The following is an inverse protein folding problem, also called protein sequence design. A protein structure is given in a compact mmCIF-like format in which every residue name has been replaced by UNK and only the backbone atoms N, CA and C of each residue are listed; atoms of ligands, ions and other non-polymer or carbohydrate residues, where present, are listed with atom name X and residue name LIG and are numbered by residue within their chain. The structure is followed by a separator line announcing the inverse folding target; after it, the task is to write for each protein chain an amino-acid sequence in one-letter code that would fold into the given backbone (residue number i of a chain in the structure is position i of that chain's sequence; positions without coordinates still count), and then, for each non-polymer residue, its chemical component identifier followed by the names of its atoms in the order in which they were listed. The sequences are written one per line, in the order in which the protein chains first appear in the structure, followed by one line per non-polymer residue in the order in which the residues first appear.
data_IF_627079583001
#
_entry.id   IF_627079583001
#
_cell.length_a   1.000
_cell.length_b   1.000
_cell.length_c   1.000
_cell.angle_alpha   90.00
_cell.angle_beta   90.00
_cell.angle_gamma   90.00
#
_symmetry.space_group_name_H-M   'P 1'
#
loop_
_entity.id
_entity.type
_entity.pdbx_description
1 polymer ?
#
# COMPACT_ATOMS: atom_id res chain seq x y z
N UNK A 1 -9.34 -23.03 1.19
CA UNK A 1 -10.73 -22.28 1.46
C UNK A 1 -11.22 -20.78 1.22
N UNK A 2 -12.37 -20.75 0.79
CA UNK A 2 -12.82 -19.28 0.70
C UNK A 2 -13.08 -18.71 2.32
N UNK A 3 -12.83 -17.40 2.94
CA UNK A 3 -13.10 -17.05 4.14
C UNK A 3 -13.87 -15.64 3.82
N UNK A 4 -15.01 -15.29 3.74
CA UNK A 4 -16.04 -14.74 3.25
C UNK A 4 -16.29 -13.47 4.58
N UNK A 5 -15.52 -12.60 4.20
CA UNK A 5 -16.21 -10.94 5.31
C UNK A 5 -17.93 -10.72 5.08
N UNK A 6 -18.32 -10.72 6.20
CA UNK A 6 -19.84 -10.38 6.09
C UNK A 6 -20.08 -9.17 6.26
N UNK A 7 -20.69 -8.10 5.41
CA UNK A 7 -21.55 -6.63 5.71
C UNK A 7 -22.05 -6.57 6.72
N UNK A 8 -21.32 -5.26 7.99
CA UNK A 8 -21.80 -4.90 8.79
C UNK A 8 -21.80 -3.24 9.15
N UNK A 9 -22.82 -2.52 9.45
CA UNK A 9 -22.65 -1.20 9.55
C UNK A 9 -21.10 -0.64 10.47
N UNK A 10 -20.72 -1.69 11.34
CA UNK A 10 -19.32 -1.63 11.67
C UNK A 10 -18.42 -2.71 11.80
N UNK A 11 -17.82 -3.48 11.00
CA UNK A 11 -17.29 -4.53 10.72
C UNK A 11 -15.78 -4.45 11.82
N UNK A 12 -15.68 -5.53 13.16
CA UNK A 12 -14.68 -5.17 13.64
C UNK A 12 -13.54 -5.38 13.35
N UNK A 13 -12.30 -3.88 13.42
CA UNK A 13 -11.12 -4.90 13.34
C UNK A 13 -10.52 -6.06 13.69
N UNK A 14 -10.86 -6.84 14.37
CA UNK A 14 -10.55 -8.44 15.17
C UNK A 14 -11.33 -9.27 14.14
N UNK A 15 -12.15 -9.25 13.23
CA UNK A 15 -12.84 -10.27 12.15
C UNK A 15 -11.25 -10.20 10.97
N UNK A 16 -11.04 -8.45 10.71
CA UNK A 16 -10.10 -8.88 9.15
C UNK A 16 -8.64 -9.92 9.89
N UNK A 17 -8.13 -9.34 11.13
CA UNK A 17 -6.86 -10.23 11.82
C UNK A 17 -7.45 -11.66 11.88
N UNK A 18 -8.43 -11.94 12.74
CA UNK A 18 -8.60 -13.03 12.79
C UNK A 18 -8.97 -14.32 11.49
N UNK A 19 -9.75 -13.58 10.31
CA UNK A 19 -10.02 -14.12 8.97
C UNK A 19 -8.31 -14.63 8.17
N UNK A 20 -7.27 -13.47 8.84
CA UNK A 20 -5.94 -13.65 8.10
C UNK A 20 -5.35 -14.76 9.15
N UNK A 21 -5.49 -14.24 10.09
CA UNK A 21 -4.31 -15.70 10.96
C UNK A 21 -4.92 -17.22 10.62
N UNK A 22 -6.49 -17.38 10.52
CA UNK A 22 -7.07 -18.82 10.38
C UNK A 22 -6.50 -19.02 8.60
N UNK A 23 -6.23 -18.14 7.83
CA UNK A 23 -6.19 -18.17 6.30
C UNK A 23 -4.69 -18.81 6.04
N UNK A 24 -3.81 -17.77 7.36
CA UNK A 24 -2.25 -18.42 6.94
C UNK A 24 -1.53 -18.88 8.17
N UNK A 25 -2.58 -19.67 9.26
CA UNK A 25 -2.03 -20.85 9.27
C UNK A 25 -2.42 -22.00 9.03
N UNK A 26 -3.54 -22.23 7.53
CA UNK A 26 -3.70 -23.14 6.70
C UNK A 26 -3.00 -24.16 5.83
N UNK A 27 -2.85 -25.25 5.68
CA UNK A 27 -2.06 -25.98 4.67
C UNK A 27 -2.77 -25.36 3.51
N UNK A 28 -2.43 -25.92 2.09
CA UNK A 28 -2.57 -25.75 0.99
C UNK A 28 -2.89 -23.92 -0.01
N UNK A 29 -4.27 -23.52 -0.23
CA UNK A 29 -4.00 -22.54 -0.33
C UNK A 29 -5.44 -21.64 0.53
N UNK A 30 -5.31 -20.39 0.54
CA UNK A 30 -6.69 -19.55 1.78
C UNK A 30 -7.24 -18.61 0.19
N UNK A 31 -8.38 -18.22 0.37
CA UNK A 31 -9.07 -16.90 -0.32
C UNK A 31 -9.81 -16.77 0.70
N UNK A 32 -9.18 -15.15 0.75
CA UNK A 32 -9.85 -13.93 2.07
C UNK A 32 -10.86 -13.25 1.22
N UNK A 33 -12.28 -13.01 1.09
CA UNK A 33 -13.11 -12.49 0.05
C UNK A 33 -13.78 -11.30 1.06
N UNK A 34 -13.78 -10.20 0.46
CA UNK A 34 -14.01 -8.69 1.05
C UNK A 34 -15.62 -8.71 0.19
N UNK A 35 -16.91 -8.85 0.40
CA UNK A 35 -17.73 -8.71 -1.02
C UNK A 35 -18.37 -6.97 -1.01
N UNK A 36 -18.68 -7.24 -2.27
CA UNK A 36 -19.79 -5.70 -2.53
C UNK A 36 -20.04 -5.37 -1.22
N UNK A 37 -19.80 -3.81 -1.01
CA UNK A 37 -20.27 -3.39 0.36
C UNK A 37 -19.39 -2.83 0.83
N UNK A 38 -19.96 -1.49 1.95
CA UNK A 38 -18.30 -0.54 2.50
C UNK A 38 -18.24 -1.20 3.96
N UNK A 39 -17.22 -1.50 4.43
CA UNK A 39 -16.64 -1.91 5.34
C UNK A 39 -15.43 -1.01 5.80
N UNK A 40 -16.23 -0.71 7.38
CA UNK A 40 -14.88 0.35 8.41
C UNK A 40 -13.87 -0.53 8.40
N UNK A 41 -12.91 0.09 8.35
CA UNK A 41 -11.14 -0.72 8.67
C UNK A 41 -10.30 0.44 9.63
N UNK A 42 -10.41 0.01 10.36
CA UNK A 42 -9.54 0.82 11.02
C UNK A 42 -7.89 0.53 10.93
N UNK A 43 -6.54 0.90 11.02
CA UNK A 43 -5.38 0.76 10.70
C UNK A 43 -4.98 -1.18 11.06
N UNK A 44 -4.64 -1.67 10.77
CA UNK A 44 -4.27 -3.48 10.66
C UNK A 44 -3.20 -3.51 9.73
N UNK A 45 -2.55 -4.82 10.56
CA UNK A 45 -1.27 -5.81 10.15
C UNK A 45 -1.74 -6.80 9.91
N UNK A 46 -1.68 -7.44 8.63
CA UNK A 46 -1.71 -8.69 8.16
C UNK A 46 -0.41 -9.25 8.05
N UNK A 47 0.06 -10.30 8.98
CA UNK A 47 1.54 -10.53 9.60
C UNK A 47 1.66 -12.11 8.98
N UNK A 48 3.11 -12.53 8.34
CA UNK A 48 3.39 -13.93 7.90
C UNK A 48 4.21 -14.25 9.15
N UNK A 49 4.76 -15.47 9.05
CA UNK A 49 5.03 -16.09 7.97
C UNK A 49 3.62 -16.96 7.49
N UNK A 50 3.36 -17.07 6.26
CA UNK A 50 2.04 -18.23 5.99
C UNK A 50 2.33 -19.41 5.60
N UNK A 51 1.84 -20.30 6.01
CA UNK A 51 2.15 -21.55 5.22
C UNK A 51 1.96 -22.24 4.19
N UNK A 52 1.15 -20.83 3.52
CA UNK A 52 0.36 -20.89 1.70
C UNK A 52 0.20 -20.13 1.66
N UNK A 53 -0.01 -20.16 -0.27
CA UNK A 53 -0.76 -18.80 -1.01
C UNK A 53 -1.94 -18.21 0.03
N UNK A 54 -1.97 -17.04 -0.09
CA UNK A 54 -2.72 -16.24 0.14
C UNK A 54 -3.45 -15.52 -1.25
N UNK A 55 -5.01 -15.52 -1.86
CA UNK A 55 -5.19 -14.52 -2.49
C UNK A 55 -6.95 -13.66 -1.35
N UNK A 56 -5.78 -12.77 -1.52
CA UNK A 56 -7.44 -11.17 -1.09
C UNK A 56 -7.60 -10.88 -2.00
N UNK A 57 -9.05 -10.88 -2.00
CA UNK A 57 -9.94 -10.39 -3.44
C UNK A 57 -10.84 -9.60 -2.13
N UNK A 58 -10.72 -8.30 -3.14
CA UNK A 58 -11.28 -7.06 -2.31
C UNK A 58 -12.72 -6.68 -3.61
N UNK A 59 -13.99 -6.96 -3.65
CA UNK A 59 -14.85 -5.93 -4.28
C UNK A 59 -15.33 -5.33 -4.09
N UNK A 60 -15.90 -5.46 -2.53
CA UNK A 60 -16.14 -3.88 -1.55
C UNK A 60 -15.37 -2.74 -1.52
N UNK A 61 -15.73 -1.70 -0.57
CA UNK A 61 -15.04 -0.79 -0.36
C UNK A 61 -14.60 -0.95 1.10
N UNK A 62 -13.19 -1.22 0.82
CA UNK A 62 -12.66 -1.04 2.56
C UNK A 62 -12.47 1.12 3.00
N UNK A 63 -13.03 1.67 3.82
CA UNK A 63 -13.09 2.96 4.44
C UNK A 63 -12.22 3.02 5.14
N UNK A 64 -11.10 3.82 5.78
CA UNK A 64 -10.34 4.50 6.35
C UNK A 64 -11.23 4.99 7.38
N UNK A 65 -10.57 5.48 8.54
CA UNK A 65 -11.33 6.38 9.57
C UNK A 65 -10.80 7.69 9.44
N UNK A 66 -11.88 8.72 9.17
CA UNK A 66 -11.92 10.08 8.58
C UNK A 66 -10.70 10.68 9.37
N UNK A 67 -10.99 10.58 10.53
CA UNK A 67 -9.86 11.09 11.68
C UNK A 67 -8.51 10.52 11.69
N UNK A 68 -8.20 10.96 11.04
CA UNK A 68 -6.49 9.80 11.24
C UNK A 68 -6.12 9.71 12.71
N UNK A 69 -6.28 10.21 13.65
CA UNK A 69 -5.53 9.89 14.66
C UNK A 69 -6.51 8.62 15.29
N UNK A 70 -7.65 8.01 14.58
CA UNK A 70 -8.24 7.10 14.79
C UNK A 70 -7.37 5.68 14.38
N UNK A 71 -6.05 5.97 13.62
CA UNK A 71 -5.34 4.72 12.63
C UNK A 71 -4.31 4.88 13.66
N UNK A 72 -4.25 3.84 14.74
CA UNK A 72 -3.58 3.64 15.60
C UNK A 72 -1.77 3.03 15.69
N UNK A 73 -2.20 2.48 14.54
CA UNK A 73 -0.68 1.52 13.82
C UNK A 73 0.13 2.57 12.96
N UNK A 74 1.12 2.12 12.45
CA UNK A 74 2.13 3.13 11.91
C UNK A 74 1.44 3.86 10.20
N UNK A 75 0.57 2.83 9.93
CA UNK A 75 0.19 2.28 8.43
C UNK A 75 -1.35 2.25 8.58
N UNK A 76 -2.02 2.71 7.51
CA UNK A 76 -3.68 2.31 7.80
C UNK A 76 -3.36 0.80 7.33
N UNK A 77 -2.99 -0.03 6.04
CA UNK A 77 -3.12 -1.41 5.87
C UNK A 77 -2.22 -1.72 5.66
N UNK A 78 -1.39 -3.23 6.26
CA UNK A 78 -0.17 -2.95 6.63
C UNK A 78 -0.03 -4.49 6.34
N UNK A 79 0.87 -5.55 5.03
CA UNK A 79 1.04 -6.79 4.62
C UNK A 79 2.88 -6.78 5.43
N UNK A 80 3.08 -8.02 6.21
CA UNK A 80 4.51 -8.08 6.79
C UNK A 80 4.82 -9.64 6.92
N UNK A 81 6.04 -9.92 5.93
CA UNK A 81 6.79 -11.24 6.43
C UNK A 81 5.90 -12.14 5.37
N UNK A 82 5.11 -11.96 4.17
CA UNK A 82 4.39 -12.80 3.61
C UNK A 82 4.81 -13.04 2.46
N UNK A 83 5.26 -14.69 1.99
CA UNK A 83 5.07 -14.71 0.54
C UNK A 83 3.77 -15.77 0.24
N UNK A 84 4.28 -15.15 -1.55
CA UNK A 84 2.66 -15.52 -2.32
C UNK A 84 1.64 -15.11 -2.26
N UNK A 85 1.78 -14.00 -1.66
CA UNK A 85 0.54 -12.59 -1.54
C UNK A 85 0.04 -12.41 -2.83
N UNK A 86 -1.48 -12.97 -3.46
CA UNK A 86 -1.73 -12.39 -4.87
C UNK A 86 -3.39 -11.44 -4.26
N UNK A 87 -3.24 -9.92 -4.65
CA UNK A 87 -4.50 -8.88 -4.22
C UNK A 87 -5.23 -8.70 -5.61
N UNK A 88 -6.55 -8.97 -5.27
CA UNK A 88 -7.23 -8.66 -6.89
C UNK A 88 -8.38 -8.47 -6.24
N UNK A 89 -9.46 -7.76 -7.44
CA UNK A 89 -10.75 -7.38 -7.15
C UNK A 89 -10.85 -6.21 -7.73
N UNK A 90 -12.32 -5.51 -7.79
CA UNK A 90 -13.05 -5.01 -8.23
C UNK A 90 -13.25 -3.29 -7.25
N UNK A 91 -12.93 -3.38 -6.18
CA UNK A 91 -12.88 -2.70 -5.07
C UNK A 91 -12.09 -1.34 -4.65
N UNK A 92 -12.46 -1.23 -3.90
CA UNK A 92 -11.96 0.17 -3.55
C UNK A 92 -11.30 0.45 -2.11
N UNK A 93 -10.26 0.79 -2.20
CA UNK A 93 -9.52 1.29 -0.41
C UNK A 93 -9.56 3.19 -0.52
N UNK A 94 -10.25 3.45 0.05
CA UNK A 94 -10.68 4.63 0.60
C UNK A 94 -10.37 5.56 1.84
N UNK A 95 -9.18 5.96 1.60
CA UNK A 95 -8.34 6.43 2.33
C UNK A 95 -8.81 7.72 3.18
N UNK A 96 -10.05 8.07 2.71
CA UNK A 96 -10.66 9.36 3.34
C UNK A 96 -9.69 10.75 3.15
N UNK A 97 -8.66 10.64 2.25
CA UNK A 97 -7.08 11.50 2.73
C UNK A 97 -7.82 13.16 3.11
N UNK A 98 -9.03 13.96 2.78
CA UNK A 98 -9.12 14.95 2.68
C UNK A 98 -9.08 15.59 3.89
N UNK A 99 -9.30 15.17 5.16
CA UNK A 99 -9.33 15.86 6.23
C UNK A 99 -7.85 15.51 6.74
N UNK A 100 -6.68 14.86 6.20
CA UNK A 100 -5.61 14.24 6.57
C UNK A 100 -4.75 15.25 5.76
N UNK A 101 -4.68 15.21 5.06
CA UNK A 101 -3.94 16.65 3.87
C UNK A 101 -3.20 17.54 5.02
N UNK A 102 -4.21 18.64 5.19
CA UNK A 102 -3.74 19.56 6.01
C UNK A 102 -2.79 19.58 7.40
N UNK A 103 -3.07 18.32 8.04
CA UNK A 103 -2.40 17.56 9.05
C UNK A 103 -0.96 17.18 8.40
N UNK A 104 -0.92 16.95 7.02
CA UNK A 104 0.53 16.15 6.80
C UNK A 104 2.29 17.45 6.73
N UNK A 105 1.68 17.68 7.92
CA UNK A 105 3.13 18.79 8.51
C UNK A 105 4.44 18.35 9.20
N UNK A 106 4.80 16.61 9.40
CA UNK A 106 5.83 16.16 9.80
C UNK A 106 7.14 16.64 9.70
N UNK A 107 7.27 16.93 8.43
CA UNK A 107 8.34 18.36 8.39
C UNK A 107 8.96 19.15 9.22
N UNK A 108 8.05 19.93 9.58
CA UNK A 108 7.93 20.65 10.81
C UNK A 108 7.18 20.65 11.69
N UNK A 109 6.67 19.54 12.39
CA UNK A 109 5.82 18.81 13.38
C UNK A 109 6.02 17.54 13.66
N UNK A 110 6.63 17.37 15.09
CA UNK A 110 6.65 15.67 15.65
C UNK A 110 6.18 15.12 15.97
N UNK A 111 4.96 15.76 16.54
CA UNK A 111 3.55 15.13 16.74
C UNK A 111 2.44 15.16 15.77
N UNK A 112 2.60 15.17 14.63
CA UNK A 112 2.00 14.81 12.90
C UNK A 112 1.16 13.32 13.05
N UNK A 113 -0.33 13.51 12.86
CA UNK A 113 -0.96 12.29 12.92
C UNK A 113 -0.63 11.39 11.63
N UNK A 114 -0.59 10.32 12.24
CA UNK A 114 -0.45 8.85 11.09
C UNK A 114 -1.16 8.72 9.84
N UNK A 115 -0.95 9.13 8.72
CA UNK A 115 -2.24 9.05 7.79
C UNK A 115 -2.75 8.15 7.50
N UNK A 116 -4.08 7.93 6.52
CA UNK A 116 -4.47 6.52 6.15
C UNK A 116 -3.57 5.75 4.85
N UNK A 117 -2.45 5.03 5.09
CA UNK A 117 -1.55 4.57 3.88
C UNK A 117 -1.51 3.30 4.27
N UNK A 118 -1.21 2.59 2.46
CA UNK A 118 -1.10 1.19 2.73
C UNK A 118 0.44 0.86 2.67
N UNK A 119 0.90 -0.20 3.58
CA UNK A 119 2.05 -0.69 3.50
C UNK A 119 2.40 -2.20 2.89
N UNK A 120 3.33 -2.58 2.22
CA UNK A 120 3.90 -4.15 1.73
C UNK A 120 5.52 -4.44 2.18
N UNK A 121 5.83 -4.94 3.40
CA UNK A 121 6.93 -4.90 4.17
C UNK A 121 7.59 -6.02 4.77
N UNK A 122 8.93 -6.26 4.65
CA UNK A 122 9.46 -7.21 4.72
C UNK A 122 10.58 -6.96 5.91
N UNK A 123 10.96 -5.64 5.95
CA UNK A 123 11.38 -5.30 6.98
C UNK A 123 11.20 -3.18 7.73
N UNK A 124 10.72 -3.35 8.75
CA UNK A 124 10.42 -2.06 9.00
C UNK A 124 10.69 -0.95 8.97
N UNK A 125 10.54 -0.15 8.10
CA UNK A 125 10.86 1.83 7.51
C UNK A 125 9.48 2.83 7.24
N UNK A 126 9.31 3.92 7.96
CA UNK A 126 8.34 4.50 7.32
C UNK A 126 8.82 5.57 5.89
N UNK A 127 7.94 5.06 5.29
CA UNK A 127 7.47 6.22 3.65
C UNK A 127 6.67 6.50 3.74
N UNK A 128 6.21 7.42 3.64
CA UNK A 128 4.84 8.52 3.31
C UNK A 128 4.48 8.55 1.66
N UNK A 129 3.26 7.82 1.56
CA UNK A 129 2.49 7.70 0.14
C UNK A 129 1.62 6.62 0.41
N UNK A 130 0.76 6.76 -1.02
CA UNK A 130 -0.81 6.33 -1.43
C UNK A 130 -0.54 3.93 -1.00
N UNK A 131 0.25 3.57 -1.86
CA UNK A 131 0.78 2.53 -1.66
C UNK A 131 2.77 2.61 -1.54
N UNK A 132 3.14 1.53 -0.63
CA UNK A 132 4.55 1.77 -0.02
C UNK A 132 4.81 0.46 -0.29
N UNK A 133 5.79 -0.12 -0.89
CA UNK A 133 6.69 -1.12 -0.94
C UNK A 133 8.48 -0.89 -0.10
N UNK A 134 8.20 -1.79 1.04
CA UNK A 134 9.66 -1.99 1.08
C UNK A 134 10.37 -3.38 1.42
N UNK A 135 11.60 -3.41 0.92
CA UNK A 135 12.06 -4.83 1.13
C UNK A 135 11.22 -6.13 0.13
N UNK A 136 10.29 -5.70 -0.73
CA UNK A 136 9.38 -6.14 -1.24
C UNK A 136 10.34 -7.15 -2.80
N UNK A 137 10.30 -8.07 -3.02
CA UNK A 137 10.84 -8.63 -4.13
C UNK A 137 10.11 -9.81 -4.66
N UNK A 138 10.18 -10.06 -6.27
CA UNK A 138 9.35 -10.54 -7.35
C UNK A 138 7.91 -9.93 -7.24
N UNK A 139 7.60 -8.77 -7.61
CA UNK A 139 6.18 -7.90 -7.29
C UNK A 139 5.66 -7.45 -8.36
N UNK A 140 4.34 -7.80 -8.93
CA UNK A 140 3.75 -6.99 -10.02
C UNK A 140 2.62 -6.29 -9.67
N UNK A 141 2.46 -5.00 -10.15
CA UNK A 141 1.52 -4.15 -9.86
C UNK A 141 0.41 -4.13 -10.91
N UNK A 142 -0.70 -4.53 -11.30
CA UNK A 142 -1.17 -4.38 -12.80
C UNK A 142 -2.79 -3.59 -12.51
N UNK A 143 -3.19 -2.93 -13.55
CA UNK A 143 -4.35 -2.32 -13.83
C UNK A 143 -4.82 -1.91 -12.35
N UNK A 144 -4.04 -0.81 -11.32
CA UNK A 144 -4.05 -0.36 -10.46
C UNK A 144 -4.36 1.22 -10.80
N UNK A 145 -5.64 1.78 -10.40
CA UNK A 145 -5.39 3.22 -10.43
C UNK A 145 -5.27 3.97 -8.67
N UNK A 146 -4.85 4.82 -8.72
CA UNK A 146 -4.67 5.67 -7.69
C UNK A 146 -4.83 7.25 -7.59
N UNK A 147 -5.92 7.66 -7.25
CA UNK A 147 -6.45 9.21 -6.98
C UNK A 147 -6.49 9.80 -6.17
N UNK A 148 -5.84 10.77 -5.96
CA UNK A 148 -5.42 11.76 -5.68
C UNK A 148 -5.62 13.43 -6.00
N UNK A 149 -6.06 14.18 -5.41
CA UNK A 149 -6.06 16.12 -6.01
C UNK A 149 -5.00 16.32 -5.83
N UNK A 150 -4.68 17.10 -7.52
CA UNK A 150 -3.36 17.13 -7.64
C UNK A 150 -2.67 18.42 -6.60
N UNK A 151 -3.68 19.17 -5.78
CA UNK A 151 -2.78 19.83 -4.92
C UNK A 151 -3.13 19.14 -3.84
N UNK A 152 -3.01 18.15 -3.50
CA UNK A 152 -2.50 17.60 -2.47
C UNK A 152 -1.47 16.77 -2.05
N UNK A 153 -0.89 17.84 -0.79
CA UNK A 153 0.27 17.64 -0.15
C UNK A 153 0.89 16.00 0.38
N UNK A 154 2.06 15.70 -0.74
CA UNK A 154 2.77 15.01 -0.11
C UNK A 154 2.43 13.83 -0.17
N UNK A 155 0.96 13.60 -1.20
CA UNK A 155 0.30 12.10 -2.09
C UNK A 155 1.21 11.46 -3.32
N UNK A 156 2.35 11.05 -2.70
CA UNK A 156 3.03 10.10 -3.87
C UNK A 156 2.48 9.09 -3.89
N UNK A 157 2.16 8.77 -5.65
CA UNK A 157 1.33 7.37 -5.50
C UNK A 157 1.85 5.55 -5.41
N UNK A 158 3.10 5.63 -5.78
CA UNK A 158 3.82 4.32 -5.40
C UNK A 158 5.28 4.45 -4.88
N UNK A 159 5.67 3.63 -3.76
CA UNK A 159 6.94 4.28 -3.38
C UNK A 159 7.46 2.64 -3.10
N UNK A 160 8.66 2.71 -3.43
CA UNK A 160 9.85 1.78 -3.28
C UNK A 160 11.05 1.98 -2.69
N UNK A 161 11.43 1.10 -1.63
CA UNK A 161 12.23 1.05 -1.32
C UNK A 161 13.38 -0.37 -0.81
N UNK A 162 14.22 -0.51 -0.93
CA UNK A 162 15.60 -1.64 -1.24
C UNK A 162 14.41 -2.77 -1.81
N UNK A 163 13.70 -2.40 -2.87
CA UNK A 163 13.01 -3.64 -3.96
C UNK A 163 13.97 -4.21 -4.94
N UNK A 164 13.40 -5.60 -5.53
CA UNK A 164 13.77 -5.98 -6.51
C UNK A 164 12.83 -6.74 -7.17
N UNK A 165 13.10 -6.46 -8.55
CA UNK A 165 12.45 -7.28 -9.42
C UNK A 165 10.77 -7.17 -9.47
N UNK A 166 11.03 -5.90 -9.71
CA UNK A 166 9.17 -5.21 -9.62
C UNK A 166 8.90 -4.73 -11.21
N UNK A 167 7.42 -4.95 -11.42
CA UNK A 167 7.23 -4.58 -12.53
C UNK A 167 5.84 -3.96 -12.51
N UNK A 168 5.14 -2.76 -13.45
CA UNK A 168 4.22 -2.26 -13.13
C UNK A 168 3.65 -2.14 -14.39
N UNK A 169 2.55 -2.37 -14.80
CA UNK A 169 2.20 -2.02 -15.94
C UNK A 169 0.57 -1.23 -15.79
N UNK A 170 0.16 -1.08 -17.09
CA UNK A 170 -1.40 -0.82 -17.10
C UNK A 170 -2.35 0.17 -16.11
N UNK A 171 -1.67 0.84 -15.39
CA UNK A 171 -1.66 1.77 -14.50
C UNK A 171 -1.89 3.16 -14.05
N UNK A 172 -3.03 3.68 -13.89
CA UNK A 172 -3.52 5.03 -14.00
C UNK A 172 -3.14 6.25 -12.34
N UNK A 173 -2.44 6.82 -12.29
CA UNK A 173 -1.71 7.30 -11.05
C UNK A 173 -2.01 9.23 -11.00
N UNK A 174 -3.10 9.31 -10.22
CA UNK A 174 -2.79 10.92 -10.54
C UNK A 174 -2.95 11.10 -8.87
N UNK A 175 -2.08 11.86 -8.61
CA UNK A 175 -2.02 12.70 -7.15
C UNK A 175 -0.85 13.82 -6.87
N UNK A 176 -0.83 14.59 -6.20
CA UNK A 176 -0.17 15.80 -5.74
C UNK A 176 1.55 15.59 -5.88
N UNK A 177 2.11 14.66 -5.74
CA UNK A 177 3.13 14.34 -5.88
C UNK A 177 3.93 13.36 -6.69
N UNK A 178 4.81 12.72 -6.85
CA UNK A 178 5.38 11.84 -7.86
C UNK A 178 4.25 10.75 -7.84
N UNK A 179 4.06 10.60 -8.96
CA UNK A 179 3.41 9.02 -9.01
C UNK A 179 4.09 7.71 -8.57
N UNK A 180 5.05 7.92 -9.37
CA UNK A 180 6.28 6.52 -8.64
C UNK A 180 7.20 7.25 -8.14
N UNK A 181 7.73 6.80 -6.57
CA UNK A 181 9.16 7.39 -6.14
C UNK A 181 9.77 6.26 -5.73
N UNK A 182 11.12 5.76 -6.42
CA UNK A 182 11.90 4.93 -6.68
C UNK A 182 13.00 5.24 -5.65
N UNK A 183 13.12 4.68 -4.48
CA UNK A 183 14.39 4.80 -3.42
C UNK A 183 15.32 4.00 -3.34
N UNK A 184 16.10 4.07 -2.29
CA UNK A 184 17.49 3.87 -2.16
C UNK A 184 17.14 2.02 -2.30
N UNK A 185 18.49 1.23 -2.90
CA UNK A 185 18.38 0.27 -3.05
C UNK A 185 17.19 -0.64 -3.13
N UNK A 186 16.55 0.05 -4.22
CA UNK A 186 15.52 -0.32 -5.42
C UNK A 186 16.35 -1.22 -7.08
N UNK A 187 15.93 -1.85 -7.07
CA UNK A 187 16.42 -2.44 -8.76
C UNK A 187 15.82 -3.62 -9.39
N UNK A 188 15.99 -3.35 -11.09
CA UNK A 188 15.31 -4.64 -11.78
C UNK A 188 14.25 -4.09 -11.50
N UNK A 189 13.58 -3.00 -12.07
CA UNK A 189 12.29 -2.67 -12.56
C UNK A 189 12.01 -2.61 -13.76
N UNK A 190 11.00 -2.69 -14.02
CA UNK A 190 10.07 -2.40 -15.62
C UNK A 190 8.82 -1.64 -15.08
N UNK A 191 8.62 -0.95 -15.67
CA UNK A 191 7.32 0.17 -15.91
C UNK A 191 6.74 0.42 -16.90
N UNK A 192 5.82 -0.03 -17.38
CA UNK A 192 4.75 0.30 -19.18
C UNK A 192 3.51 0.03 -18.70
N UNK A 193 3.29 1.35 -20.04
CA UNK A 193 2.25 1.83 -20.00
C UNK A 193 1.62 2.35 -19.11
N UNK A 194 2.17 2.84 -18.12
CA UNK A 194 1.82 4.16 -17.26
C UNK A 194 1.31 5.33 -17.13
N UNK A 195 -0.27 5.64 -16.93
CA UNK A 195 -0.37 6.97 -17.16
C UNK A 195 -0.61 7.79 -15.76
N UNK A 196 0.32 8.94 -15.84
CA UNK A 196 0.82 9.25 -14.62
C UNK A 196 0.57 11.21 -15.14
N UNK A 197 -0.48 11.76 -13.67
CA UNK A 197 -0.27 13.13 -13.44
C UNK A 197 -1.76 13.43 -13.08
N UNK A 198 -2.01 14.81 -11.91
CA UNK A 198 -1.03 15.61 -11.93
C UNK A 198 0.36 15.81 -11.57
N UNK A 199 0.57 15.13 -10.84
CA UNK A 199 2.02 15.22 -10.22
C UNK A 199 3.69 15.36 -10.53
N UNK A 200 4.29 14.77 -9.74
CA UNK A 200 5.75 15.22 -10.34
C UNK A 200 5.81 14.44 -11.09
N UNK A 201 6.09 12.87 -11.76
CA UNK A 201 5.60 12.14 -12.33
C UNK A 201 6.47 10.90 -12.26
N UNK A 202 7.30 10.05 -12.37
CA UNK A 202 8.27 8.99 -12.30
C UNK A 202 9.92 9.25 -11.62
N UNK A 203 10.08 9.38 -10.31
CA UNK A 203 11.10 10.00 -9.93
C UNK A 203 11.76 8.75 -9.43
N UNK A 204 13.09 8.71 -9.78
CA UNK A 204 14.23 8.06 -9.07
C UNK A 204 14.79 9.08 -7.90
N UNK A 205 14.77 8.78 -6.54
CA UNK A 205 15.10 9.37 -5.45
C UNK A 205 13.41 10.22 -4.39
N UNK A 206 14.23 11.02 -3.29
CA UNK A 206 15.55 11.32 -3.65
C UNK A 206 16.51 10.67 -2.61
N UNK A 207 17.55 10.77 -3.68
CA UNK A 207 18.65 10.19 -2.91
C UNK A 207 20.18 11.36 -2.85
N UNK A 208 20.71 10.44 -1.84
CA UNK A 208 22.14 11.40 -1.28
C UNK A 208 21.60 12.12 0.16
N UNK A 209 21.07 11.98 0.66
CA UNK A 209 20.91 12.61 2.03
C UNK A 209 20.97 11.76 3.17
N UNK A 210 20.94 10.32 3.32
CA UNK A 210 21.76 9.69 4.05
C UNK A 210 23.00 8.98 3.72
N UNK A 211 24.12 8.68 4.63
CA UNK A 211 24.94 7.87 4.44
C UNK A 211 24.52 6.60 4.54
N UNK A 212 25.30 5.64 3.98
CA UNK A 212 25.58 4.17 3.29
C UNK A 212 24.03 4.26 2.45
N UNK A 213 23.17 5.08 1.65
CA UNK A 213 22.03 4.75 0.80
C UNK A 213 23.18 3.67 -0.67
N UNK A 214 22.04 3.07 -0.96
CA UNK A 214 22.53 1.90 -1.69
C UNK A 214 21.46 2.30 -3.21
N UNK A 215 22.93 2.24 -3.86
CA UNK A 215 22.32 2.61 -5.37
C UNK A 215 20.88 1.74 -5.89
N UNK A 216 20.47 2.86 -7.03
CA UNK A 216 19.26 2.66 -7.89
C UNK A 216 19.74 1.99 -9.10
N UNK A 217 19.34 0.87 -9.88
CA UNK A 217 19.65 0.61 -11.11
C UNK A 217 18.58 -0.45 -11.49
N UNK A 218 19.11 -0.59 -12.95
CA UNK A 218 18.15 -1.58 -13.81
C UNK A 218 16.85 -0.79 -14.15
N UNK A 219 16.37 0.13 -13.73
CA UNK A 219 14.79 1.03 -14.11
C UNK A 219 14.31 1.24 -15.55
N UNK A 220 13.36 0.54 -16.29
CA UNK A 220 13.31 0.72 -17.49
C UNK A 220 11.63 1.16 -17.28
N UNK A 221 11.68 2.17 -18.49
CA UNK A 221 10.68 2.78 -18.41
C UNK A 221 9.71 2.73 -19.82
N UNK A 222 8.84 2.20 -20.32
CA UNK A 222 8.14 1.96 -21.64
C UNK A 222 6.90 2.42 -21.85
#
# INVERSE_FOLDING_TARGET
MVLNLTEKLITPMYVFTNVWKSACARGGSSKIYVPKGTFYLGGVEFVGPCKNQIEFVIDGTLLAPSNPRDIKQDTWINFRYINNLYISGTGTLDGQGKQSWPLNDCHKNTNCPKLAMNRWDNITQQQNGTLNFFSVHHFNITGVTVTAPGDSPNTDGIKFGFCSNIRISNTNIGTGDDCIAILSGTSNMDISNVKCGPGHGISVGSLGKNKGEKDVNGINST
#
